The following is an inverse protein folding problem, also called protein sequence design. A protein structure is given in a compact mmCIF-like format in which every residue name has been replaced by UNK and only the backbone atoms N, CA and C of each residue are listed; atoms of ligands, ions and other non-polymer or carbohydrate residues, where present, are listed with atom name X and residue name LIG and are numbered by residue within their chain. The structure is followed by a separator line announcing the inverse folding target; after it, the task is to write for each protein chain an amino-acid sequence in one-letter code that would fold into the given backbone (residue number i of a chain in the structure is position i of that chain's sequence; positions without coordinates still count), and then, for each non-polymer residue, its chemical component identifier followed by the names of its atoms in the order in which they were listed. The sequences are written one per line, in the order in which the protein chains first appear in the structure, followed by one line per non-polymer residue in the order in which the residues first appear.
data_IF_161622757693
#
_entry.id   IF_161622757693
#
_cell.length_a   1.000
_cell.length_b   1.000
_cell.length_c   1.000
_cell.angle_alpha   90.00
_cell.angle_beta   90.00
_cell.angle_gamma   90.00
#
_symmetry.space_group_name_H-M   'P 1'
#
loop_
_entity.id
_entity.type
_entity.pdbx_description
1 polymer ?
#
# COMPACT_ATOMS: atom_id res chain seq x y z
N UNK A 1 17.67 -6.75 -101.82
CA UNK A 1 17.93 -5.69 -100.94
C UNK A 1 17.18 -4.97 -100.01
N UNK A 2 16.96 -5.27 -98.72
CA UNK A 2 15.92 -5.07 -97.74
C UNK A 2 14.93 -5.61 -96.88
N UNK A 3 15.18 -6.54 -96.25
CA UNK A 3 14.47 -7.63 -95.03
C UNK A 3 15.03 -8.43 -94.25
N UNK A 4 16.37 -7.55 -93.94
CA UNK A 4 17.37 -7.40 -92.92
C UNK A 4 17.07 -7.02 -91.21
N UNK A 5 16.33 -6.12 -91.56
CA UNK A 5 16.28 -4.92 -90.17
C UNK A 5 15.16 -5.01 -89.32
N UNK A 6 14.12 -6.08 -89.24
CA UNK A 6 13.11 -6.51 -88.72
C UNK A 6 12.77 -7.34 -87.75
N UNK A 7 13.99 -7.62 -87.39
CA UNK A 7 14.23 -8.93 -86.49
C UNK A 7 14.75 -8.20 -84.91
N UNK A 8 16.07 -7.39 -85.00
CA UNK A 8 16.50 -6.82 -84.25
C UNK A 8 15.49 -5.84 -82.87
N UNK A 9 14.77 -5.33 -83.73
CA UNK A 9 13.55 -4.15 -83.02
C UNK A 9 12.34 -4.98 -81.94
N UNK A 10 12.22 -6.36 -82.76
CA UNK A 10 11.38 -6.95 -81.51
C UNK A 10 12.21 -7.72 -80.22
N UNK A 11 13.48 -7.68 -80.13
CA UNK A 11 14.20 -8.20 -79.44
C UNK A 11 14.54 -7.42 -78.51
N UNK A 12 14.92 -5.89 -78.62
CA UNK A 12 14.88 -4.70 -78.12
C UNK A 12 13.55 -4.09 -77.41
N UNK A 13 12.22 -4.30 -78.13
CA UNK A 13 11.14 -4.02 -77.11
C UNK A 13 10.80 -4.99 -76.14
N UNK A 14 11.00 -6.59 -76.12
CA UNK A 14 11.32 -7.88 -75.08
C UNK A 14 12.02 -7.28 -74.35
N UNK A 15 13.29 -7.06 -74.22
CA UNK A 15 14.40 -6.87 -73.10
C UNK A 15 13.54 -5.42 -72.14
N UNK A 16 13.27 -4.45 -72.81
CA UNK A 16 11.94 -3.15 -72.16
C UNK A 16 10.99 -3.54 -71.64
N UNK A 17 10.37 -4.84 -71.62
CA UNK A 17 9.43 -5.11 -71.61
C UNK A 17 9.59 -6.15 -69.75
N UNK A 18 10.76 -6.79 -69.87
CA UNK A 18 11.37 -6.88 -68.84
C UNK A 18 11.43 -6.27 -67.80
N UNK A 19 12.58 -5.09 -68.35
CA UNK A 19 12.86 -4.30 -67.10
C UNK A 19 11.84 -3.02 -66.67
N UNK A 20 10.95 -3.54 -67.21
CA UNK A 20 9.54 -2.14 -66.96
C UNK A 20 8.82 -3.08 -65.74
N UNK A 21 8.89 -4.90 -66.08
CA UNK A 21 8.00 -5.76 -64.97
C UNK A 21 9.01 -6.03 -63.88
N UNK A 22 10.34 -5.79 -63.79
CA UNK A 22 11.44 -5.96 -62.57
C UNK A 22 11.04 -4.42 -61.72
N UNK A 23 11.08 -3.02 -62.67
CA UNK A 23 10.92 -2.28 -62.00
C UNK A 23 9.33 -2.16 -60.80
N UNK A 24 8.97 -2.81 -61.89
CA UNK A 24 6.75 -2.71 -61.20
C UNK A 24 6.61 -3.09 -59.62
N UNK A 25 7.88 -4.71 -59.25
CA UNK A 25 7.76 -5.02 -58.64
C UNK A 25 8.67 -4.49 -57.28
N UNK A 26 9.75 -3.80 -57.63
CA UNK A 26 10.44 -2.97 -56.35
C UNK A 26 9.58 -1.85 -56.23
N UNK A 27 8.41 -1.00 -56.65
CA UNK A 27 7.46 -0.25 -56.33
C UNK A 27 6.84 -0.70 -55.40
N UNK A 28 6.40 -1.68 -54.50
CA UNK A 28 5.54 -2.30 -53.76
C UNK A 28 6.15 -2.89 -52.31
N UNK A 29 7.23 -2.21 -51.94
CA UNK A 29 7.83 -2.51 -50.72
C UNK A 29 8.35 -0.62 -49.99
N UNK A 30 7.20 -0.07 -49.77
CA UNK A 30 7.31 1.11 -48.97
C UNK A 30 6.15 1.32 -48.00
N UNK A 31 4.66 1.06 -48.22
CA UNK A 31 3.61 1.96 -47.98
C UNK A 31 3.49 0.86 -46.63
N UNK A 32 3.65 -0.62 -47.05
CA UNK A 32 3.19 -1.97 -46.24
C UNK A 32 3.59 -1.29 -44.69
N UNK A 33 3.97 -0.80 -44.21
CA UNK A 33 4.19 -0.38 -42.30
C UNK A 33 3.53 1.26 -41.99
N UNK A 34 3.13 2.02 -42.70
CA UNK A 34 2.36 3.03 -42.33
C UNK A 34 1.21 2.92 -42.16
N UNK A 35 0.95 2.66 -40.75
CA UNK A 35 -0.52 2.68 -40.70
C UNK A 35 -1.50 3.44 -40.46
N UNK A 36 -2.31 3.58 -41.52
CA UNK A 36 -3.21 5.03 -41.64
C UNK A 36 -3.61 4.86 -40.49
N UNK A 37 -4.57 6.25 -40.20
CA UNK A 37 -5.21 7.20 -39.71
C UNK A 37 -6.48 6.43 -39.37
N UNK A 38 -6.91 5.71 -40.26
CA UNK A 38 -8.39 5.27 -40.34
C UNK A 38 -8.49 3.75 -39.29
N UNK A 39 -7.18 3.41 -39.53
CA UNK A 39 -6.55 1.99 -38.78
C UNK A 39 -6.41 2.24 -37.55
N UNK A 40 -5.99 3.16 -37.22
CA UNK A 40 -5.81 3.92 -35.80
C UNK A 40 -6.71 4.20 -34.86
N UNK A 41 -7.52 4.66 -35.53
CA UNK A 41 -9.48 5.32 -35.05
C UNK A 41 -9.77 4.02 -34.97
N UNK A 42 -10.04 2.92 -36.18
CA UNK A 42 -10.51 1.10 -35.43
C UNK A 42 -10.07 0.65 -34.84
N UNK A 43 -8.56 0.93 -34.79
CA UNK A 43 -8.16 -0.13 -33.35
C UNK A 43 -8.19 0.84 -32.23
N UNK A 44 -8.95 2.30 -31.96
CA UNK A 44 -8.88 2.79 -30.76
C UNK A 44 -10.51 2.65 -30.47
N UNK A 45 -11.55 2.81 -31.50
CA UNK A 45 -12.93 2.41 -31.32
C UNK A 45 -13.25 0.91 -30.68
N UNK A 46 -12.57 -0.26 -31.49
CA UNK A 46 -12.67 -1.27 -31.20
C UNK A 46 -12.70 -1.66 -29.72
N UNK A 47 -11.83 -0.96 -28.53
CA UNK A 47 -12.21 -1.20 -27.06
C UNK A 47 -12.67 -0.10 -26.50
N UNK A 48 -13.55 0.59 -26.86
CA UNK A 48 -14.19 1.83 -25.80
C UNK A 48 -15.04 1.03 -25.11
N UNK A 49 -15.93 -0.36 -25.19
CA UNK A 49 -16.55 -1.42 -24.51
C UNK A 49 -15.46 -1.56 -23.62
N UNK A 50 -14.46 -1.80 -23.47
CA UNK A 50 -13.74 -2.34 -22.20
C UNK A 50 -13.26 -1.25 -21.16
N UNK A 51 -13.14 -1.80 -19.92
CA UNK A 51 -12.85 -1.32 -18.87
C UNK A 51 -11.42 -0.19 -18.42
N UNK A 52 -11.33 1.03 -18.48
CA UNK A 52 -10.44 1.81 -18.62
C UNK A 52 -9.21 1.57 -17.62
N UNK A 53 -8.63 2.16 -17.66
CA UNK A 53 -7.16 2.43 -16.24
C UNK A 53 -7.44 3.23 -15.35
N UNK A 54 -9.03 3.88 -15.37
CA UNK A 54 -9.17 4.28 -14.26
C UNK A 54 -10.15 3.66 -13.54
N UNK A 55 -10.59 3.10 -14.14
CA UNK A 55 -12.17 2.00 -13.32
C UNK A 55 -11.36 1.00 -12.80
N UNK A 56 -10.02 0.24 -13.43
CA UNK A 56 -9.28 -0.78 -13.31
C UNK A 56 -8.33 -0.32 -11.72
N UNK A 57 -7.90 0.88 -11.81
CA UNK A 57 -6.92 1.55 -10.60
C UNK A 57 -8.34 1.85 -9.60
N UNK A 58 -9.11 2.02 -10.00
CA UNK A 58 -10.18 2.10 -9.11
C UNK A 58 -10.69 0.74 -8.22
N UNK A 59 -10.77 -0.38 -9.58
CA UNK A 59 -11.07 -1.78 -8.97
C UNK A 59 -10.04 -2.15 -7.79
N UNK A 60 -8.69 -2.20 -8.71
CA UNK A 60 -7.72 -2.47 -7.74
C UNK A 60 -7.59 -2.09 -6.30
N UNK A 61 -7.87 -0.94 -5.89
CA UNK A 61 -7.26 -0.06 -4.61
C UNK A 61 -8.30 -0.62 -3.73
N UNK A 62 -9.73 -0.86 -4.50
CA UNK A 62 -10.90 -1.31 -3.92
C UNK A 62 -10.64 -2.72 -2.85
N UNK A 63 -10.00 -3.62 -4.11
CA UNK A 63 -9.79 -4.83 -3.87
C UNK A 63 -8.46 -5.19 -2.76
N UNK A 64 -7.76 -4.36 -2.67
CA UNK A 64 -6.62 -4.23 -1.54
C UNK A 64 -6.69 -3.75 -0.67
N UNK A 65 -8.03 -3.03 -0.10
CA UNK A 65 -8.39 -2.20 0.64
C UNK A 65 -7.70 -0.89 0.99
N UNK A 66 -7.12 -0.57 0.26
CA UNK A 66 -5.64 1.08 -0.23
C UNK A 66 -6.69 2.02 -0.08
N UNK A 67 -6.77 2.74 0.92
CA UNK A 67 -7.14 3.96 1.24
C UNK A 67 -6.00 4.82 1.26
N UNK A 68 -6.46 5.79 0.74
CA UNK A 68 -4.89 7.71 0.82
C UNK A 68 -5.05 7.73 2.04
N UNK A 69 -4.01 7.77 2.68
CA UNK A 69 -3.79 7.85 4.14
C UNK A 69 -3.38 9.77 4.42
N UNK A 70 -4.56 9.51 5.57
CA UNK A 70 -4.85 11.22 6.17
C UNK A 70 -3.69 11.31 7.03
N UNK A 71 -2.80 11.83 7.15
CA UNK A 71 -1.70 12.22 7.92
C UNK A 71 -2.34 13.27 9.25
N UNK A 72 -3.14 14.27 8.41
CA UNK A 72 -3.44 15.33 9.88
C UNK A 72 -4.93 15.02 10.56
N UNK A 73 -5.74 13.73 10.05
CA UNK A 73 -6.38 13.00 11.11
C UNK A 73 -5.58 12.31 12.11
N UNK A 74 -4.46 11.36 11.19
CA UNK A 74 -3.56 10.32 12.51
C UNK A 74 -3.06 11.87 13.59
N UNK A 75 -2.50 12.22 13.03
CA UNK A 75 -1.29 13.23 14.21
C UNK A 75 -2.05 14.12 14.95
N UNK A 76 -3.51 14.42 14.68
CA UNK A 76 -5.11 15.16 15.08
C UNK A 76 -5.12 13.36 16.67
N UNK A 77 -5.34 13.03 16.24
CA UNK A 77 -5.30 11.52 17.04
C UNK A 77 -4.72 11.32 17.98
N UNK A 78 -2.90 11.64 17.35
CA UNK A 78 -2.22 11.26 18.58
C UNK A 78 -1.93 12.65 20.05
N UNK A 79 -1.83 13.58 18.98
CA UNK A 79 -2.39 15.08 20.17
C UNK A 79 -2.97 15.07 21.32
N UNK A 80 -4.31 14.63 20.51
CA UNK A 80 -5.87 14.46 21.39
C UNK A 80 -5.50 13.31 22.40
N UNK A 81 -4.65 12.14 22.54
CA UNK A 81 -4.44 10.64 22.94
C UNK A 81 -3.55 11.52 24.45
N UNK A 82 -2.93 12.66 24.17
CA UNK A 82 -1.71 13.17 25.12
C UNK A 82 -2.85 14.15 26.52
N UNK A 83 -4.29 14.28 25.86
CA UNK A 83 -5.11 14.50 26.56
C UNK A 83 -5.65 14.24 27.73
N UNK A 84 -5.32 12.23 27.67
CA UNK A 84 -5.58 11.58 28.48
C UNK A 84 -4.90 11.41 29.66
N UNK A 85 -5.76 11.86 31.01
CA UNK A 85 -4.69 11.91 31.72
C UNK A 85 -4.08 10.28 32.19
N UNK A 86 -3.13 9.92 32.98
CA UNK A 86 -2.40 8.65 33.14
C UNK A 86 -3.27 8.80 34.57
N UNK A 87 -3.52 7.84 34.76
CA UNK A 87 -4.51 7.28 36.21
C UNK A 87 -3.93 6.19 37.24
N UNK A 88 -3.00 6.42 38.22
CA UNK A 88 -2.29 5.25 39.15
C UNK A 88 -2.64 5.68 40.19
N UNK A 89 -3.35 4.70 40.71
CA UNK A 89 -3.75 4.40 42.35
C UNK A 89 -2.90 3.60 42.71
N UNK A 90 -2.54 3.96 43.96
CA UNK A 90 -1.78 3.04 45.24
C UNK A 90 -2.82 2.49 46.49
N UNK A 91 -2.94 1.46 46.82
CA UNK A 91 -2.81 1.20 48.20
C UNK A 91 -2.11 0.46 49.23
N UNK A 92 -1.54 1.25 50.07
CA UNK A 92 -0.69 0.87 51.29
C UNK A 92 -1.08 0.78 52.51
N UNK A 93 -1.17 -0.30 52.99
CA UNK A 93 -1.16 -0.88 54.01
C UNK A 93 -0.02 -0.80 55.09
N UNK A 94 -0.23 0.29 56.25
CA UNK A 94 1.02 0.53 56.83
C UNK A 94 0.86 0.19 58.14
N UNK A 95 1.43 -0.79 58.52
CA UNK A 95 1.41 -1.26 59.92
C UNK A 95 2.44 -0.75 60.83
N UNK A 96 2.54 0.23 61.60
CA UNK A 96 3.04 0.90 62.32
C UNK A 96 3.60 0.52 64.07
N UNK A 97 4.45 -0.49 64.63
CA UNK A 97 4.73 -0.68 65.77
C UNK A 97 5.56 0.38 66.24
N UNK A 98 4.57 1.07 67.18
CA UNK A 98 5.59 2.15 67.61
C UNK A 98 5.67 1.70 69.16
N UNK A 99 6.50 0.98 69.64
CA UNK A 99 7.18 0.32 70.94
C UNK A 99 7.70 1.65 71.74
N UNK A 100 6.98 2.34 72.49
CA UNK A 100 6.67 3.39 73.70
C UNK A 100 7.37 2.48 75.07
N UNK A 101 8.64 2.48 75.17
CA UNK A 101 9.23 2.15 76.26
C UNK A 101 9.30 3.00 77.50
N UNK A 102 8.57 3.08 78.27
CA UNK A 102 8.37 3.73 79.32
C UNK A 102 8.67 3.53 80.84
N UNK A 103 9.88 4.15 80.75
CA UNK A 103 10.28 3.88 82.48
C UNK A 103 9.92 4.90 83.58
N UNK A 104 8.97 4.09 84.35
CA UNK A 104 8.51 4.71 85.44
C UNK A 104 9.62 4.44 86.94
N UNK A 105 10.32 5.34 87.55
CA UNK A 105 11.09 4.75 88.94
C UNK A 105 10.18 5.79 89.90
N UNK A 106 9.96 5.01 90.77
CA UNK A 106 9.36 5.45 92.21
C UNK A 106 10.91 5.47 92.79
N UNK A 107 11.12 6.67 93.51
CA UNK A 107 11.93 7.13 94.59
C UNK A 107 11.33 7.38 95.71
N UNK A 108 11.07 6.86 96.52
CA UNK A 108 10.57 7.19 98.34
C UNK A 108 11.90 7.20 98.92
N UNK A 109 12.19 8.68 99.93
CA UNK A 109 13.10 8.86 100.79
C UNK A 109 12.25 8.12 101.98
N UNK A 110 12.95 7.37 103.03
CA UNK A 110 12.50 6.80 104.48
C UNK A 110 13.13 8.27 105.23
N UNK A 111 12.21 7.99 106.24
CA UNK A 111 11.97 8.98 107.51
C UNK A 111 13.04 9.57 108.27
N UNK A 112 14.32 8.66 107.71
CA UNK A 112 15.28 8.84 108.64
C UNK A 112 16.33 9.23 106.84
N UNK A 113 15.48 9.92 105.66
CA UNK A 113 16.67 10.20 104.86
C UNK A 113 17.29 9.57 103.91
N UNK A 114 17.23 8.04 104.12
CA UNK A 114 17.86 6.90 102.72
C UNK A 114 16.74 7.18 101.73
N UNK A 115 17.72 6.93 100.44
CA UNK A 115 16.48 6.50 99.37
C UNK A 115 16.59 5.21 99.23
N UNK A 116 15.04 4.72 99.18
CA UNK A 116 15.36 3.43 98.45
C UNK A 116 14.61 3.37 97.74
N UNK A 117 15.05 2.42 96.67
CA UNK A 117 14.32 2.24 95.34
C UNK A 117 14.05 0.88 94.93
N UNK A 118 12.45 1.57 94.98
CA UNK A 118 11.63 0.23 94.94
C UNK A 118 11.69 -0.42 93.32
N UNK A 119 11.14 -1.37 93.47
CA UNK A 119 11.32 -2.24 91.76
C UNK A 119 10.96 -1.65 90.71
N UNK A 120 12.28 -1.44 89.61
CA UNK A 120 11.64 -0.98 88.24
C UNK A 120 10.45 -1.93 87.73
N UNK A 121 9.33 -1.45 87.51
CA UNK A 121 7.93 -1.94 87.03
C UNK A 121 8.16 -1.63 85.33
N UNK A 122 8.43 -2.40 84.45
CA UNK A 122 8.57 -2.48 83.01
C UNK A 122 6.70 -2.79 82.22
N UNK A 123 5.80 -1.69 82.09
CA UNK A 123 5.00 -1.65 81.28
C UNK A 123 5.21 -1.30 79.84
N UNK A 124 5.10 -2.53 79.01
CA UNK A 124 5.17 -2.25 77.22
C UNK A 124 3.47 -2.47 77.05
N UNK A 125 2.73 -1.17 76.42
CA UNK A 125 2.16 -0.80 75.99
C UNK A 125 2.62 -1.04 74.48
N UNK A 126 1.60 -1.98 73.88
CA UNK A 126 1.36 -2.54 72.69
C UNK A 126 0.15 -1.32 72.31
N UNK A 127 0.64 -0.14 71.60
CA UNK A 127 -0.35 0.41 70.70
C UNK A 127 -0.36 0.43 68.88
N UNK A 128 -0.81 -0.91 68.85
CA UNK A 128 -1.25 -1.11 66.92
C UNK A 128 -2.02 -0.14 66.44
N UNK A 129 -1.47 0.85 65.62
CA UNK A 129 -2.50 1.66 64.92
C UNK A 129 -2.31 0.86 63.23
N UNK A 130 -3.32 0.26 62.72
CA UNK A 130 -3.22 -0.10 61.37
C UNK A 130 -3.79 1.33 60.70
N UNK A 131 -2.64 1.97 59.50
CA UNK A 131 -3.27 2.89 59.00
C UNK A 131 -3.74 2.51 57.47
N UNK A 132 -4.41 2.41 57.04
CA UNK A 132 -4.80 2.48 55.23
C UNK A 132 -4.66 3.22 54.48
N UNK A 133 -3.90 3.46 53.96
CA UNK A 133 -3.29 5.27 52.77
C UNK A 133 -3.55 4.53 51.45
N UNK A 134 -4.79 5.61 50.83
CA UNK A 134 -5.14 5.40 49.13
C UNK A 134 -4.48 6.57 48.70
N UNK A 135 -3.54 6.19 47.74
CA UNK A 135 -3.18 7.67 46.72
C UNK A 135 -3.51 7.21 45.35
N UNK A 136 -4.18 8.47 44.70
CA UNK A 136 -4.37 8.48 43.29
C UNK A 136 -3.46 9.57 42.89
N UNK A 137 -2.89 9.10 41.94
CA UNK A 137 -1.97 10.12 41.20
C UNK A 137 -2.72 9.89 39.88
N UNK A 138 -2.76 11.51 39.46
CA UNK A 138 -3.12 11.84 37.99
C UNK A 138 -1.96 12.61 37.30
N UNK A 139 -1.56 12.10 36.17
CA UNK A 139 -0.43 12.90 35.26
C UNK A 139 -0.62 13.02 33.88
N UNK A 140 -0.69 14.21 33.82
CA UNK A 140 -1.33 14.39 32.53
C UNK A 140 0.06 15.93 31.59
N UNK A 141 0.55 15.00 30.46
CA UNK A 141 1.84 15.77 29.78
C UNK A 141 0.96 16.99 28.59
N UNK A 142 1.25 17.66 28.94
CA UNK A 142 0.57 19.14 28.00
C UNK A 142 1.91 19.19 26.78
N UNK A 143 3.24 18.98 27.18
CA UNK A 143 4.10 19.14 26.43
C UNK A 143 4.42 18.24 25.07
N UNK A 144 3.46 17.50 25.00
CA UNK A 144 3.19 16.72 23.69
C UNK A 144 2.45 16.88 23.10
N UNK A 145 1.43 17.93 23.24
CA UNK A 145 0.62 18.51 22.60
C UNK A 145 0.98 19.46 21.19
N UNK A 146 2.05 19.89 21.45
CA UNK A 146 3.09 21.23 20.60
C UNK A 146 3.75 19.75 19.65
N UNK A 147 4.42 18.66 20.08
CA UNK A 147 5.16 18.03 19.17
C UNK A 147 5.29 16.76 20.33
N UNK A 148 4.84 15.06 19.35
CA UNK A 148 4.81 14.19 20.08
C UNK A 148 5.80 13.65 18.83
N UNK A 149 6.91 12.09 19.86
CA UNK A 149 7.38 11.86 18.85
C UNK A 149 6.99 10.72 18.34
N UNK A 150 5.88 10.56 18.46
CA UNK A 150 4.97 9.71 17.48
C UNK A 150 4.79 10.40 15.92
N UNK A 151 4.82 11.54 16.03
CA UNK A 151 4.88 11.99 14.79
C UNK A 151 5.47 11.48 13.93
N UNK A 152 6.88 10.76 14.17
CA UNK A 152 8.26 11.08 13.06
C UNK A 152 7.41 8.89 12.79
N UNK A 153 6.63 8.83 13.44
CA UNK A 153 6.37 7.28 13.11
C UNK A 153 5.22 7.33 12.11
N UNK A 154 4.44 8.39 12.70
CA UNK A 154 3.13 8.60 11.83
C UNK A 154 3.47 8.72 10.39
N UNK A 155 4.42 9.98 10.19
CA UNK A 155 4.90 10.23 9.26
C UNK A 155 5.46 9.07 8.05
N UNK A 156 6.22 8.44 8.71
CA UNK A 156 7.00 7.15 8.19
C UNK A 156 6.17 5.95 7.76
N UNK A 157 4.85 6.03 8.32
CA UNK A 157 4.04 4.57 8.27
C UNK A 157 3.31 5.61 6.99
N UNK A 158 2.44 6.96 7.28
CA UNK A 158 1.74 7.15 6.18
C UNK A 158 3.11 7.02 4.90
N UNK A 159 4.13 7.27 4.87
CA UNK A 159 5.18 7.63 3.66
C UNK A 159 5.12 5.90 2.84
N UNK A 160 5.23 5.07 3.39
CA UNK A 160 5.42 3.89 3.17
C UNK A 160 3.72 3.01 2.52
N UNK A 161 2.70 3.82 3.05
CA UNK A 161 1.32 3.88 2.63
C UNK A 161 1.18 4.42 1.38
N UNK A 162 1.76 5.48 1.05
CA UNK A 162 1.24 6.32 -0.32
C UNK A 162 2.36 5.78 -1.07
N UNK A 163 3.33 5.11 -0.98
CA UNK A 163 4.32 4.58 -1.89
C UNK A 163 4.09 2.95 -2.33
N UNK A 164 3.38 2.36 -1.47
CA UNK A 164 2.49 0.74 -1.91
C UNK A 164 1.63 1.18 -3.23
N UNK A 165 0.14 2.29 -2.34
CA UNK A 165 -0.29 2.80 -3.48
C UNK A 165 0.36 3.66 -4.52
N UNK A 166 1.27 3.39 -4.85
CA UNK A 166 2.03 3.89 -6.17
C UNK A 166 2.36 3.29 -6.92
N UNK A 167 3.12 2.10 -6.19
CA UNK A 167 3.60 0.82 -6.82
C UNK A 167 2.48 0.31 -7.32
N UNK A 168 1.66 0.28 -6.46
CA UNK A 168 -0.33 -0.65 -6.69
C UNK A 168 -0.48 -0.45 -8.48
N UNK A 169 -0.51 1.08 -8.47
CA UNK A 169 -1.12 1.92 -9.83
C UNK A 169 -0.21 1.51 -10.38
N UNK A 170 1.14 1.85 -10.40
CA UNK A 170 2.19 1.63 -11.50
C UNK A 170 2.10 0.16 -12.15
N UNK A 171 1.97 -1.34 -10.98
CA UNK A 171 1.99 -2.09 -11.78
C UNK A 171 0.60 -2.55 -12.44
N UNK A 172 -0.54 -1.96 -11.91
CA UNK A 172 -1.57 -2.17 -13.07
C UNK A 172 -1.65 -0.96 -14.15
N UNK A 173 -1.49 -0.05 -13.92
CA UNK A 173 -0.78 0.77 -15.44
C UNK A 173 -0.33 -0.07 -15.77
N UNK A 174 1.38 -0.54 -15.81
CA UNK A 174 2.34 -1.50 -16.45
C UNK A 174 1.42 -2.90 -17.35
N UNK A 175 0.80 -3.34 -16.63
CA UNK A 175 -0.18 -4.74 -17.00
C UNK A 175 -1.85 -4.54 -18.35
N UNK A 176 -2.05 -2.98 -17.78
CA UNK A 176 -2.76 -3.04 -18.73
C UNK A 176 -2.30 -2.78 -19.98
N UNK A 177 -1.24 -1.63 -19.99
CA UNK A 177 -0.87 -1.22 -21.63
C UNK A 177 -0.12 -2.28 -21.60
N UNK A 178 0.62 -3.14 -21.13
CA UNK A 178 0.88 -4.56 -21.49
C UNK A 178 -0.17 -4.86 -22.80
N UNK A 179 -0.79 -5.52 -21.95
CA UNK A 179 -2.29 -6.23 -22.49
C UNK A 179 -3.00 -5.47 -23.69
N UNK A 180 -3.33 -4.11 -23.64
CA UNK A 180 -3.60 -3.05 -24.80
C UNK A 180 -2.26 -3.50 -25.96
N UNK A 181 -1.24 -2.93 -25.95
CA UNK A 181 -0.48 -3.34 -26.63
C UNK A 181 0.03 -4.76 -27.75
N UNK A 182 -0.31 -5.77 -26.58
CA UNK A 182 -0.98 -7.62 -27.27
C UNK A 182 -1.59 -6.88 -28.37
N UNK A 183 -3.12 -6.77 -27.28
CA UNK A 183 -4.26 -6.76 -28.29
C UNK A 183 -3.88 -6.06 -29.77
N UNK A 184 -3.49 -4.57 -29.91
CA UNK A 184 -3.26 -3.96 -30.72
C UNK A 184 -2.40 -4.74 -31.89
N UNK A 185 -0.85 -5.19 -31.43
CA UNK A 185 -0.25 -6.14 -32.35
C UNK A 185 -1.02 -6.85 -32.68
N UNK A 186 -2.48 -7.52 -32.17
CA UNK A 186 -2.74 -8.43 -32.95
C UNK A 186 -3.80 -8.01 -33.84
N UNK A 187 -4.33 -7.29 -33.49
CA UNK A 187 -5.21 -6.86 -34.84
C UNK A 187 -4.66 -6.18 -35.65
N UNK A 188 -3.28 -5.32 -36.05
CA UNK A 188 -2.51 -4.91 -36.77
C UNK A 188 -1.48 -5.54 -37.56
N UNK A 189 -1.13 -6.84 -36.86
CA UNK A 189 -0.25 -7.43 -37.44
C UNK A 189 -0.51 -8.94 -37.31
N UNK A 190 -1.54 -9.77 -38.44
CA UNK A 190 -1.75 -11.20 -38.11
C UNK A 190 -0.79 -11.98 -37.70
N UNK A 191 -0.69 -13.43 -36.66
CA UNK A 191 0.53 -13.84 -36.85
C UNK A 191 1.28 -14.39 -37.94
N UNK A 192 2.25 -14.68 -38.46
CA UNK A 192 3.00 -15.63 -39.46
C UNK A 192 3.13 -16.92 -39.31
N UNK A 193 2.89 -17.70 -37.79
CA UNK A 193 2.65 -18.74 -37.86
C UNK A 193 1.70 -19.48 -37.15
N UNK A 194 1.20 -20.27 -36.62
CA UNK A 194 0.14 -20.88 -35.36
C UNK A 194 0.77 -21.17 -34.07
N UNK A 195 2.21 -21.12 -34.07
CA UNK A 195 3.17 -21.21 -32.92
C UNK A 195 3.42 -20.30 -32.54
N UNK A 196 3.29 -18.54 -33.01
CA UNK A 196 3.03 -17.38 -32.74
C UNK A 196 1.87 -17.09 -32.52
N UNK A 197 1.09 -17.30 -33.13
CA UNK A 197 -0.41 -16.80 -32.68
C UNK A 197 -0.97 -17.91 -31.07
N UNK A 198 -0.79 -18.95 -31.09
CA UNK A 198 -0.39 -19.67 -29.56
C UNK A 198 -0.20 -19.07 -28.41
N UNK A 199 1.79 -18.24 -28.73
CA UNK A 199 2.21 -17.84 -27.84
C UNK A 199 1.81 -16.40 -27.55
N UNK A 200 1.14 -15.49 -28.50
CA UNK A 200 0.73 -14.32 -28.10
C UNK A 200 -0.48 -14.49 -27.71
N UNK A 201 -1.63 -15.57 -28.14
CA UNK A 201 -2.56 -15.39 -26.75
C UNK A 201 -2.30 -16.21 -25.53
N UNK A 202 -1.33 -16.65 -25.15
CA UNK A 202 -0.88 -17.28 -23.81
C UNK A 202 -0.57 -15.79 -23.21
N UNK A 203 0.06 -15.44 -23.86
CA UNK A 203 0.71 -13.94 -23.53
C UNK A 203 -0.84 -12.74 -22.51
N UNK A 204 -1.21 -13.01 -23.71
CA UNK A 204 -2.32 -11.94 -23.42
C UNK A 204 -3.90 -12.23 -22.29
N UNK A 205 -3.62 -13.56 -22.27
CA UNK A 205 -4.53 -14.32 -21.30
C UNK A 205 -3.27 -14.01 -19.65
N UNK A 206 -2.05 -14.33 -20.10
CA UNK A 206 -1.76 -14.12 -18.68
C UNK A 206 -1.75 -12.55 -18.19
N UNK A 207 -1.62 -11.17 -18.93
CA UNK A 207 -1.50 -10.27 -18.72
C UNK A 207 -2.92 -10.51 -18.17
N UNK A 208 -4.28 -10.82 -18.35
CA UNK A 208 -5.45 -10.98 -18.12
C UNK A 208 -5.45 -11.04 -16.68
N UNK A 209 -5.19 -12.39 -16.66
CA UNK A 209 -4.93 -13.28 -15.20
C UNK A 209 -3.96 -12.23 -13.89
N UNK A 210 -3.19 -11.65 -14.57
CA UNK A 210 -2.30 -10.57 -13.72
C UNK A 210 -3.65 -9.36 -13.23
N UNK A 211 -4.26 -8.75 -14.09
CA UNK A 211 -4.82 -7.59 -13.78
C UNK A 211 -6.16 -8.38 -12.87
N UNK A 212 -6.71 -9.48 -13.56
CA UNK A 212 -7.41 -10.32 -11.72
C UNK A 212 -6.84 -9.97 -10.91
N UNK A 213 -5.89 -10.42 -10.86
CA UNK A 213 -5.28 -11.07 -9.12
C UNK A 213 -4.80 -9.83 -8.90
N UNK A 214 -4.85 -8.19 -9.46
CA UNK A 214 -4.61 -7.00 -9.05
C UNK A 214 -5.44 -6.57 -8.44
N UNK A 215 -7.10 -6.88 -9.16
CA UNK A 215 -8.70 -6.39 -9.06
C UNK A 215 -9.57 -7.10 -8.05
N UNK A 216 -9.25 -8.38 -7.66
CA UNK A 216 -9.97 -9.47 -7.66
C UNK A 216 -10.73 -10.31 -8.74
N UNK A 217 -10.40 -10.57 -9.83
CA UNK A 217 -11.52 -11.32 -11.05
C UNK A 217 -12.21 -10.01 -11.39
N UNK A 218 -12.30 -8.83 -10.96
CA UNK A 218 -13.51 -7.57 -11.41
C UNK A 218 -13.18 -7.31 -12.79
N UNK A 219 -11.94 -7.09 -13.26
CA UNK A 219 -11.72 -7.19 -14.81
C UNK A 219 -12.04 -8.08 -15.91
N UNK A 220 -12.13 -9.54 -15.58
CA UNK A 220 -12.67 -10.24 -16.32
C UNK A 220 -14.45 -10.66 -16.13
N UNK A 221 -14.90 -9.82 -15.18
CA UNK A 221 -16.21 -9.58 -14.82
C UNK A 221 -16.69 -8.46 -16.32
N UNK A 222 -15.78 -7.45 -15.84
CA UNK A 222 -16.40 -6.30 -16.63
C UNK A 222 -16.46 -7.02 -18.34
N UNK A 223 -14.94 -7.72 -18.66
CA UNK A 223 -15.06 -8.28 -19.92
C UNK A 223 -16.15 -8.84 -20.41
N UNK A 224 -16.84 -10.08 -19.76
CA UNK A 224 -17.75 -10.85 -19.78
C UNK A 224 -18.89 -10.18 -20.03
N UNK A 225 -19.29 -8.97 -19.37
CA UNK A 225 -20.33 -8.01 -19.29
C UNK A 225 -20.18 -7.37 -20.70
N UNK A 226 -19.40 -6.98 -21.06
CA UNK A 226 -19.24 -6.02 -21.95
C UNK A 226 -19.23 -7.03 -23.81
N UNK A 227 -18.64 -8.48 -23.05
CA UNK A 227 -18.85 -9.37 -24.51
C UNK A 227 -20.41 -9.85 -24.20
N UNK A 228 -21.33 -10.25 -23.22
CA UNK A 228 -22.43 -10.40 -22.96
C UNK A 228 -23.74 -9.55 -23.34
N UNK A 229 -23.38 -8.16 -23.52
CA UNK A 229 -24.17 -7.42 -24.06
C UNK A 229 -24.47 -6.93 -25.47
N UNK A 230 -23.53 -7.93 -26.22
CA UNK A 230 -23.44 -7.50 -27.77
C UNK A 230 -24.43 -8.71 -28.45
N UNK A 231 -25.10 -9.45 -27.46
CA UNK A 231 -26.03 -10.63 -28.06
C UNK A 231 -27.73 -9.93 -27.80
#
# INVERSE_FOLDING_TARGET
MTRSNLRTLRALRALLALGAAMAALIAFSGDALALTRAQIEEAAEAFDDEPTVTQTHTAALAHLNIRAPDLDRWTRRARLSNLLPQIQGQVAWLDQHDLQNRYRENIQADEAGDYQRDYAQHYLYDDTRSRTLFSLRLSLDLSQLVYTPQEMVIQREVRARWKHRDELLHTVTQAYFARRRHQLRDMLLPPTSPDEALTRHIELQSLTARLDALTGGWFSEQLRDAQGGAR
#
